data_IF_745229171155
#
_entry.id   IF_745229171155
#
_cell.length_a   1.000
_cell.length_b   1.000
_cell.length_c   1.000
_cell.angle_alpha   90.00
_cell.angle_beta   90.00
_cell.angle_gamma   90.00
#
_symmetry.space_group_name_H-M   'P 1'
#
loop_
_entity.id
_entity.type
_entity.pdbx_description
1 polymer ?
2 non-polymer ?
3 non-polymer ?
4 water ?
#
# COMPACT_ATOMS: atom_id res chain seq x y z
N UNK A 14 9.16 28.55 12.50
CA UNK A 14 10.43 27.97 12.09
C UNK A 14 11.41 29.10 11.72
N UNK A 15 12.56 29.14 12.39
CA UNK A 15 13.41 30.33 12.37
C UNK A 15 14.13 30.52 11.04
N UNK A 16 14.53 31.76 10.79
CA UNK A 16 15.25 32.07 9.55
C UNK A 16 16.62 31.44 9.52
N UNK A 17 17.30 31.39 10.67
CA UNK A 17 18.60 30.72 10.75
C UNK A 17 18.48 29.25 10.37
N UNK A 18 17.39 28.61 10.78
CA UNK A 18 17.21 27.20 10.48
C UNK A 18 16.94 26.98 9.00
N UNK A 19 16.11 27.83 8.39
CA UNK A 19 15.86 27.72 6.95
C UNK A 19 17.16 27.87 6.17
N UNK A 20 17.98 28.86 6.55
CA UNK A 20 19.26 29.05 5.86
C UNK A 20 20.16 27.84 6.00
N UNK A 21 20.14 27.18 7.17
CA UNK A 21 20.93 25.96 7.35
C UNK A 21 20.43 24.85 6.43
N UNK A 22 19.12 24.72 6.27
CA UNK A 22 18.59 23.74 5.32
C UNK A 22 19.05 24.06 3.91
N UNK A 23 19.00 25.34 3.53
CA UNK A 23 19.42 25.73 2.19
C UNK A 23 20.89 25.47 1.95
N UNK A 24 21.71 25.58 3.00
CA UNK A 24 23.13 25.28 2.88
C UNK A 24 23.38 23.82 2.54
N UNK A 25 22.47 22.92 2.89
CA UNK A 25 22.66 21.50 2.60
C UNK A 25 22.19 21.15 1.18
N UNK A 26 20.95 21.52 0.84
CA UNK A 26 20.34 21.01 -0.39
C UNK A 26 20.30 22.04 -1.50
N UNK A 27 20.56 23.31 -1.21
CA UNK A 27 20.46 24.34 -2.23
C UNK A 27 19.18 25.14 -2.12
N UNK A 28 19.27 26.44 -2.38
CA UNK A 28 18.11 27.31 -2.19
C UNK A 28 16.86 26.87 -2.96
N UNK A 29 16.93 26.42 -4.21
CA UNK A 29 15.70 26.02 -4.90
C UNK A 29 15.03 24.81 -4.28
N UNK A 30 15.73 24.05 -3.45
CA UNK A 30 15.22 22.80 -2.92
C UNK A 30 14.69 22.91 -1.49
N UNK A 31 14.50 24.13 -1.01
CA UNK A 31 13.85 24.39 0.28
C UNK A 31 12.72 25.37 0.04
N UNK A 32 11.53 25.07 0.55
CA UNK A 32 10.42 26.00 0.40
C UNK A 32 9.63 26.13 1.68
N UNK A 33 9.32 27.37 2.07
CA UNK A 33 8.38 27.65 3.14
C UNK A 33 7.09 28.29 2.61
N UNK A 34 6.86 28.22 1.30
CA UNK A 34 5.67 28.82 0.71
C UNK A 34 4.42 28.05 1.12
N UNK A 35 3.34 28.79 1.43
CA UNK A 35 2.12 28.18 1.94
C UNK A 35 1.54 27.15 0.97
N UNK A 36 1.51 27.48 -0.33
CA UNK A 36 0.92 26.55 -1.28
C UNK A 36 1.73 25.27 -1.39
N UNK A 37 3.07 25.39 -1.37
CA UNK A 37 3.92 24.22 -1.47
C UNK A 37 3.75 23.34 -0.24
N UNK A 38 3.70 23.97 0.94
CA UNK A 38 3.51 23.19 2.16
C UNK A 38 2.15 22.51 2.19
N UNK A 39 1.09 23.22 1.75
CA UNK A 39 -0.23 22.62 1.78
C UNK A 39 -0.34 21.42 0.84
N UNK A 40 0.37 21.46 -0.29
CA UNK A 40 0.41 20.33 -1.21
C UNK A 40 1.11 19.12 -0.60
N UNK A 41 1.94 19.33 0.42
CA UNK A 41 2.65 18.25 1.08
C UNK A 41 2.09 17.93 2.46
N UNK A 42 0.94 18.46 2.81
CA UNK A 42 0.34 18.23 4.12
C UNK A 42 -0.76 17.19 4.15
N UNK A 43 -0.97 16.47 3.05
CA UNK A 43 -2.06 15.52 2.94
C UNK A 43 -1.65 14.45 1.96
N UNK A 44 -2.34 13.31 2.03
CA UNK A 44 -2.19 12.29 1.01
C UNK A 44 -3.52 12.12 0.29
N UNK A 45 -3.84 10.90 -0.12
CA UNK A 45 -5.11 10.66 -0.81
C UNK A 45 -6.26 10.38 0.14
N UNK A 46 -6.00 10.31 1.45
CA UNK A 46 -7.03 10.01 2.43
C UNK A 46 -7.84 11.26 2.79
N UNK A 47 -8.89 11.05 3.57
CA UNK A 47 -9.74 12.13 4.07
C UNK A 47 -9.14 12.88 5.24
N UNK A 48 -7.97 12.46 5.74
CA UNK A 48 -7.39 13.12 6.91
C UNK A 48 -7.08 14.56 6.58
N UNK A 49 -7.43 15.46 7.51
CA UNK A 49 -7.33 16.89 7.24
C UNK A 49 -5.90 17.30 6.94
N UNK A 50 -5.75 18.18 5.97
CA UNK A 50 -4.43 18.67 5.59
C UNK A 50 -3.78 19.41 6.75
N UNK A 51 -2.57 18.99 7.11
CA UNK A 51 -1.80 19.65 8.16
C UNK A 51 -0.44 19.97 7.58
N UNK A 52 -0.23 21.19 7.11
CA UNK A 52 0.96 21.50 6.32
C UNK A 52 2.22 21.49 7.17
N UNK A 53 3.31 20.94 6.65
CA UNK A 53 4.60 21.08 7.32
C UNK A 53 5.02 22.55 7.32
N UNK A 54 6.01 22.84 8.15
CA UNK A 54 6.56 24.20 8.19
C UNK A 54 7.50 24.48 7.01
N UNK A 55 8.07 23.45 6.40
CA UNK A 55 8.90 23.61 5.23
C UNK A 55 8.89 22.30 4.47
N UNK A 56 9.23 22.37 3.18
CA UNK A 56 9.44 21.20 2.34
C UNK A 56 10.86 21.27 1.80
N UNK A 57 11.58 20.15 1.86
CA UNK A 57 12.97 20.06 1.46
C UNK A 57 13.11 18.88 0.51
N UNK A 58 13.85 19.07 -0.59
CA UNK A 58 14.14 18.04 -1.59
C UNK A 58 15.63 17.72 -1.59
N UNK A 59 16.08 16.74 -0.80
CA UNK A 59 17.50 16.37 -0.85
C UNK A 59 17.85 15.70 -2.17
N UNK A 60 19.08 15.93 -2.62
CA UNK A 60 19.52 15.46 -3.92
C UNK A 60 20.36 14.18 -3.86
N UNK A 61 20.80 13.78 -2.67
CA UNK A 61 21.58 12.55 -2.51
C UNK A 61 21.51 12.15 -1.05
N UNK A 62 22.04 10.96 -0.75
CA UNK A 62 21.90 10.42 0.59
C UNK A 62 22.67 11.24 1.61
N UNK A 63 23.82 11.79 1.23
CA UNK A 63 24.55 12.66 2.15
C UNK A 63 23.70 13.85 2.58
N UNK A 64 22.95 14.42 1.64
CA UNK A 64 22.06 15.52 1.99
C UNK A 64 20.91 15.06 2.86
N UNK A 65 20.38 13.85 2.62
CA UNK A 65 19.32 13.34 3.50
C UNK A 65 19.84 13.26 4.93
N UNK A 66 21.05 12.69 5.09
CA UNK A 66 21.65 12.56 6.40
C UNK A 66 21.85 13.91 7.07
N UNK A 67 22.36 14.89 6.33
CA UNK A 67 22.61 16.19 6.92
C UNK A 67 21.32 16.92 7.26
N UNK A 68 20.26 16.76 6.46
CA UNK A 68 18.98 17.37 6.80
C UNK A 68 18.40 16.71 8.05
N UNK A 69 18.46 15.38 8.12
CA UNK A 69 17.93 14.70 9.30
C UNK A 69 18.67 15.13 10.56
N UNK A 70 20.00 15.17 10.49
CA UNK A 70 20.80 15.58 11.65
C UNK A 70 20.44 16.99 12.09
N UNK A 71 20.30 17.91 11.13
CA UNK A 71 19.97 19.28 11.49
C UNK A 71 18.60 19.35 12.16
N UNK A 72 17.60 18.68 11.60
CA UNK A 72 16.27 18.67 12.20
C UNK A 72 16.28 18.01 13.57
N UNK A 73 16.88 16.82 13.64
CA UNK A 73 16.83 16.05 14.88
C UNK A 73 17.46 16.82 16.03
N UNK A 74 18.63 17.39 15.80
CA UNK A 74 19.31 18.06 16.91
C UNK A 74 18.69 19.40 17.26
N UNK A 75 17.87 19.99 16.39
CA UNK A 75 17.16 21.22 16.70
C UNK A 75 15.74 21.00 17.19
N UNK A 76 15.32 19.74 17.34
CA UNK A 76 13.99 19.46 17.86
C UNK A 76 12.88 19.70 16.87
N UNK A 77 13.14 19.52 15.59
CA UNK A 77 12.19 19.78 14.51
C UNK A 77 11.72 18.44 13.96
N UNK A 78 10.42 18.16 13.94
CA UNK A 78 9.95 16.88 13.39
C UNK A 78 10.31 16.72 11.92
N UNK A 79 10.45 15.45 11.53
CA UNK A 79 10.79 15.05 10.16
C UNK A 79 9.65 14.20 9.62
N UNK A 80 9.15 14.56 8.44
CA UNK A 80 8.11 13.75 7.79
C UNK A 80 8.62 13.28 6.43
N UNK A 81 8.97 12.00 6.28
CA UNK A 81 9.35 11.51 4.94
C UNK A 81 8.14 11.55 4.01
N UNK A 82 8.39 11.90 2.76
CA UNK A 82 7.33 12.06 1.78
C UNK A 82 7.79 11.40 0.49
N UNK A 83 6.99 10.46 0.01
CA UNK A 83 7.30 9.81 -1.26
C UNK A 83 6.48 10.42 -2.36
N UNK A 84 5.46 9.70 -2.82
CA UNK A 84 4.54 10.23 -3.83
C UNK A 84 3.21 10.69 -3.25
N UNK A 85 3.02 10.64 -1.93
CA UNK A 85 1.83 11.17 -1.32
C UNK A 85 0.55 10.44 -1.67
N UNK A 86 0.66 9.14 -2.01
CA UNK A 86 -0.52 8.36 -2.38
C UNK A 86 -1.04 7.50 -1.23
N UNK A 87 -0.46 7.62 -0.03
CA UNK A 87 -0.97 6.87 1.10
C UNK A 87 -2.41 7.22 1.42
N UNK A 88 -3.06 6.34 2.18
CA UNK A 88 -4.47 6.54 2.49
C UNK A 88 -4.74 6.55 3.99
N UNK A 89 -3.71 6.76 4.82
CA UNK A 89 -3.93 6.84 6.26
C UNK A 89 -3.30 8.07 6.91
N UNK A 90 -3.01 9.10 6.14
CA UNK A 90 -2.52 10.33 6.74
C UNK A 90 -1.08 10.28 7.18
N UNK A 91 -0.31 9.35 6.63
CA UNK A 91 1.08 9.21 7.05
C UNK A 91 1.92 10.46 6.87
N UNK A 92 1.64 11.25 5.82
CA UNK A 92 2.44 12.45 5.56
C UNK A 92 1.90 13.70 6.23
N UNK A 93 0.75 13.62 6.91
CA UNK A 93 0.19 14.80 7.57
C UNK A 93 1.11 15.28 8.69
N UNK A 94 1.47 16.58 8.66
CA UNK A 94 2.42 17.10 9.65
C UNK A 94 1.67 17.56 10.90
N UNK A 95 1.25 16.56 11.71
CA UNK A 95 0.40 16.85 12.86
C UNK A 95 1.12 17.66 13.93
N UNK A 96 2.46 17.67 13.92
CA UNK A 96 3.22 18.52 14.83
C UNK A 96 4.12 19.49 14.07
N UNK A 97 3.77 19.81 12.82
CA UNK A 97 4.59 20.66 11.99
C UNK A 97 5.90 19.98 11.63
N UNK A 98 6.90 20.79 11.31
CA UNK A 98 8.23 20.30 11.04
C UNK A 98 8.59 20.36 9.57
N UNK A 99 9.57 19.54 9.20
CA UNK A 99 10.16 19.56 7.86
C UNK A 99 9.73 18.31 7.11
N UNK A 100 9.03 18.51 5.99
CA UNK A 100 8.66 17.44 5.09
C UNK A 100 9.81 17.20 4.12
N UNK A 101 10.31 15.97 4.07
CA UNK A 101 11.45 15.64 3.22
C UNK A 101 10.89 14.89 2.01
N UNK A 102 10.77 15.60 0.88
CA UNK A 102 10.34 14.97 -0.35
C UNK A 102 11.55 14.29 -0.99
N UNK A 103 11.47 12.98 -1.14
CA UNK A 103 12.64 12.18 -1.51
C UNK A 103 12.71 11.89 -3.01
N UNK A 104 11.80 12.44 -3.80
CA UNK A 104 11.62 11.92 -5.16
C UNK A 104 12.64 12.45 -6.17
N UNK A 105 13.50 13.39 -5.81
CA UNK A 105 14.54 13.79 -6.75
C UNK A 105 15.69 12.79 -6.83
N UNK A 106 15.82 11.89 -5.85
CA UNK A 106 16.72 10.75 -5.99
C UNK A 106 15.93 9.66 -6.68
N UNK A 107 16.15 9.52 -7.99
CA UNK A 107 15.23 8.78 -8.84
C UNK A 107 15.97 7.77 -9.72
N UNK A 108 17.13 7.30 -9.26
CA UNK A 108 17.97 6.45 -10.07
C UNK A 108 17.78 4.96 -9.74
N UNK A 109 17.80 4.14 -10.79
CA UNK A 109 17.91 2.69 -10.69
C UNK A 109 19.38 2.33 -10.79
N UNK A 110 19.87 1.56 -9.82
CA UNK A 110 21.27 1.12 -9.82
C UNK A 110 21.35 -0.37 -9.51
N UNK A 111 22.55 -0.91 -9.68
CA UNK A 111 22.88 -2.27 -9.31
C UNK A 111 21.87 -3.27 -9.86
N UNK A 112 21.47 -3.06 -11.12
CA UNK A 112 20.59 -4.03 -11.76
C UNK A 112 21.37 -5.33 -11.94
N UNK A 113 20.93 -6.39 -11.27
CA UNK A 113 21.57 -7.70 -11.37
C UNK A 113 20.57 -8.72 -11.92
N UNK A 114 20.47 -8.79 -13.23
CA UNK A 114 19.54 -9.68 -13.86
C UNK A 114 19.80 -11.13 -13.52
N UNK A 115 21.05 -11.53 -13.45
CA UNK A 115 21.38 -12.91 -13.17
C UNK A 115 21.07 -13.37 -11.74
N UNK A 116 20.95 -12.42 -10.81
CA UNK A 116 20.58 -12.72 -9.44
C UNK A 116 19.13 -12.32 -9.18
N UNK A 117 18.45 -11.78 -10.15
CA UNK A 117 17.09 -11.34 -9.95
C UNK A 117 16.97 -10.22 -8.87
N UNK A 118 17.79 -9.18 -8.97
CA UNK A 118 17.68 -8.13 -7.97
C UNK A 118 18.04 -6.77 -8.58
N UNK A 119 17.60 -5.71 -7.92
CA UNK A 119 17.83 -4.35 -8.38
C UNK A 119 17.76 -3.43 -7.16
N UNK A 120 18.43 -2.28 -7.27
CA UNK A 120 18.39 -1.26 -6.23
C UNK A 120 17.73 -0.01 -6.81
N UNK A 121 16.77 0.56 -6.07
CA UNK A 121 16.03 1.72 -6.54
C UNK A 121 16.03 2.81 -5.47
N UNK A 122 16.08 4.06 -5.91
CA UNK A 122 15.97 5.22 -5.04
C UNK A 122 14.50 5.65 -4.95
N UNK A 123 14.15 6.54 -4.01
CA UNK A 123 12.73 6.80 -3.74
C UNK A 123 11.92 7.39 -4.90
N UNK A 124 12.56 8.07 -5.85
CA UNK A 124 11.83 8.63 -6.98
C UNK A 124 11.41 7.62 -8.03
N UNK A 125 11.89 6.37 -7.92
CA UNK A 125 11.54 5.33 -8.87
C UNK A 125 10.19 4.74 -8.48
N UNK A 126 9.27 4.73 -9.44
CA UNK A 126 7.99 4.06 -9.29
C UNK A 126 8.05 2.67 -9.92
N UNK A 127 7.04 1.85 -9.62
CA UNK A 127 6.94 0.54 -10.25
C UNK A 127 6.86 0.65 -11.77
N UNK A 128 6.09 1.62 -12.27
CA UNK A 128 6.00 1.83 -13.71
C UNK A 128 7.38 2.15 -14.30
N UNK A 129 8.15 3.02 -13.64
CA UNK A 129 9.48 3.34 -14.13
C UNK A 129 10.38 2.12 -14.12
N UNK A 130 10.34 1.32 -13.05
CA UNK A 130 11.21 0.16 -12.98
C UNK A 130 10.85 -0.86 -14.06
N UNK A 131 9.56 -1.16 -14.20
CA UNK A 131 9.18 -2.19 -15.16
C UNK A 131 9.36 -1.71 -16.60
N UNK A 132 9.23 -0.41 -16.85
CA UNK A 132 9.53 0.12 -18.18
C UNK A 132 11.01 -0.04 -18.51
N UNK A 133 11.88 0.24 -17.54
CA UNK A 133 13.31 0.05 -17.76
C UNK A 133 13.70 -1.42 -17.83
N UNK A 134 12.86 -2.32 -17.33
CA UNK A 134 13.12 -3.77 -17.43
C UNK A 134 12.53 -4.47 -18.66
N UNK A 135 11.96 -3.68 -19.54
CA UNK A 135 11.40 -4.25 -20.75
C UNK A 135 12.48 -4.95 -21.57
N UNK A 136 12.21 -6.14 -22.07
CA UNK A 136 13.17 -6.92 -22.92
C UNK A 136 14.20 -7.69 -22.11
N UNK A 137 14.09 -7.60 -20.82
CA UNK A 137 14.96 -8.28 -19.88
C UNK A 137 14.41 -9.64 -19.46
N UNK A 138 13.11 -9.86 -19.64
CA UNK A 138 12.48 -11.06 -19.15
C UNK A 138 12.17 -11.07 -17.67
N UNK A 139 12.43 -9.94 -16.98
CA UNK A 139 12.16 -9.80 -15.57
C UNK A 139 11.18 -8.66 -15.34
N UNK A 140 10.51 -8.69 -14.19
CA UNK A 140 9.58 -7.62 -13.82
C UNK A 140 9.46 -7.59 -12.31
N UNK A 141 8.93 -6.47 -11.81
CA UNK A 141 8.65 -6.33 -10.38
C UNK A 141 7.14 -6.40 -10.16
N UNK A 142 6.67 -7.36 -9.34
CA UNK A 142 5.23 -7.67 -9.32
C UNK A 142 4.35 -6.86 -8.37
N UNK A 143 4.89 -6.32 -7.28
CA UNK A 143 4.01 -5.75 -6.26
C UNK A 143 3.37 -4.48 -6.79
N UNK A 144 2.04 -4.48 -6.98
CA UNK A 144 1.36 -3.49 -7.81
C UNK A 144 0.20 -2.79 -7.12
N UNK A 145 0.49 -1.85 -6.22
CA UNK A 145 -0.56 -0.90 -5.80
C UNK A 145 -1.12 -0.17 -7.01
N UNK A 146 -2.37 0.25 -6.91
CA UNK A 146 -3.01 0.90 -8.05
C UNK A 146 -2.45 2.28 -8.35
N UNK A 147 -1.85 2.91 -7.36
CA UNK A 147 -1.27 4.23 -7.52
C UNK A 147 0.14 4.14 -8.09
N UNK A 148 0.56 5.23 -8.75
CA UNK A 148 1.92 5.36 -9.27
C UNK A 148 2.85 5.76 -8.12
N UNK A 149 3.11 4.80 -7.24
CA UNK A 149 3.74 5.07 -5.96
C UNK A 149 5.26 4.86 -5.99
N UNK A 150 5.95 5.65 -5.17
CA UNK A 150 7.36 5.41 -4.88
C UNK A 150 7.58 4.01 -4.34
N UNK A 151 8.55 3.28 -4.92
CA UNK A 151 8.85 1.94 -4.43
C UNK A 151 9.39 1.97 -3.00
N UNK A 152 10.15 3.00 -2.65
CA UNK A 152 10.62 3.11 -1.27
C UNK A 152 9.46 3.45 -0.33
N UNK A 153 8.49 4.24 -0.81
CA UNK A 153 7.28 4.45 -0.04
C UNK A 153 6.49 3.17 0.16
N UNK A 154 6.43 2.32 -0.87
CA UNK A 154 5.81 1.01 -0.73
C UNK A 154 6.54 0.14 0.27
N UNK A 155 7.87 0.21 0.31
CA UNK A 155 8.60 -0.49 1.38
C UNK A 155 8.23 0.10 2.74
N UNK A 156 8.11 1.43 2.82
CA UNK A 156 7.80 2.04 4.11
C UNK A 156 6.41 1.66 4.60
N UNK A 157 5.43 1.53 3.71
CA UNK A 157 4.09 1.17 4.17
C UNK A 157 3.85 -0.34 4.27
N UNK A 158 4.76 -1.16 3.73
CA UNK A 158 4.49 -2.60 3.68
C UNK A 158 3.44 -2.99 2.66
N UNK A 159 3.44 -2.32 1.51
CA UNK A 159 2.37 -2.44 0.53
C UNK A 159 2.25 -3.84 -0.05
N UNK A 160 1.07 -4.12 -0.60
CA UNK A 160 0.90 -5.32 -1.43
C UNK A 160 0.20 -4.85 -2.70
N UNK A 161 -0.50 -5.78 -3.36
CA UNK A 161 -1.14 -5.45 -4.61
C UNK A 161 -1.87 -6.67 -5.14
N UNK A 162 -2.40 -6.53 -6.36
CA UNK A 162 -3.15 -7.66 -6.94
C UNK A 162 -2.25 -8.87 -7.18
N UNK A 163 -0.97 -8.65 -7.48
CA UNK A 163 -0.08 -9.79 -7.77
C UNK A 163 0.43 -10.48 -6.51
N UNK A 164 0.14 -9.94 -5.32
CA UNK A 164 0.78 -10.44 -4.11
C UNK A 164 0.36 -11.87 -3.78
N UNK A 165 -0.86 -12.26 -4.15
CA UNK A 165 -1.34 -13.61 -3.86
C UNK A 165 -0.39 -14.67 -4.41
N UNK A 166 0.27 -14.40 -5.54
CA UNK A 166 1.23 -15.33 -6.11
C UNK A 166 2.67 -14.93 -5.88
N UNK A 167 2.99 -13.64 -5.96
CA UNK A 167 4.38 -13.18 -6.01
C UNK A 167 4.85 -12.50 -4.73
N UNK A 168 3.98 -12.36 -3.73
CA UNK A 168 4.37 -11.81 -2.44
C UNK A 168 4.13 -10.32 -2.32
N UNK A 169 4.17 -9.86 -1.07
CA UNK A 169 4.06 -8.45 -0.71
C UNK A 169 5.44 -7.78 -0.73
N UNK A 170 5.49 -6.49 -0.39
CA UNK A 170 6.79 -5.83 -0.21
C UNK A 170 7.65 -6.57 0.82
N UNK A 171 7.05 -7.08 1.90
CA UNK A 171 7.83 -7.80 2.91
C UNK A 171 8.51 -9.02 2.30
N UNK A 172 7.84 -9.66 1.33
CA UNK A 172 8.40 -10.84 0.70
C UNK A 172 9.47 -10.50 -0.31
N UNK A 173 9.46 -9.28 -0.84
CA UNK A 173 10.29 -8.92 -1.99
C UNK A 173 11.32 -7.83 -1.69
N UNK A 174 11.43 -7.37 -0.45
CA UNK A 174 12.48 -6.43 -0.07
C UNK A 174 13.63 -7.24 0.54
N UNK A 175 14.81 -7.15 -0.10
CA UNK A 175 16.00 -7.90 0.25
C UNK A 175 16.94 -7.10 1.15
N UNK A 176 16.91 -5.78 1.06
CA UNK A 176 17.83 -4.89 1.76
C UNK A 176 17.24 -3.50 1.69
N UNK A 177 17.59 -2.67 2.68
CA UNK A 177 17.16 -1.28 2.71
C UNK A 177 18.34 -0.43 3.11
N UNK A 178 18.46 0.74 2.47
CA UNK A 178 19.35 1.78 2.95
C UNK A 178 18.50 2.79 3.70
N UNK A 179 18.83 3.04 4.97
CA UNK A 179 18.00 3.85 5.85
C UNK A 179 18.85 4.93 6.49
N UNK A 180 18.41 6.18 6.38
CA UNK A 180 18.98 7.26 7.19
C UNK A 180 18.19 7.26 8.50
N UNK A 181 18.87 6.96 9.59
CA UNK A 181 18.23 6.96 10.89
C UNK A 181 17.92 8.39 11.33
N UNK A 182 17.04 8.55 12.32
CA UNK A 182 16.57 9.91 12.66
C UNK A 182 17.68 10.92 12.95
N UNK A 183 18.77 10.52 13.58
CA UNK A 183 19.88 11.41 13.87
C UNK A 183 20.88 11.55 12.71
N UNK A 184 20.62 10.93 11.56
CA UNK A 184 21.46 11.08 10.40
C UNK A 184 22.40 9.92 10.11
N UNK A 185 22.53 8.95 11.02
CA UNK A 185 23.40 7.81 10.73
C UNK A 185 22.83 6.99 9.58
N UNK A 186 23.73 6.39 8.79
CA UNK A 186 23.34 5.59 7.63
C UNK A 186 23.42 4.10 7.96
N UNK A 187 22.30 3.41 7.80
CA UNK A 187 22.19 1.99 8.05
C UNK A 187 21.84 1.26 6.76
N UNK A 188 22.59 0.22 6.45
CA UNK A 188 22.20 -0.75 5.43
C UNK A 188 21.71 -1.98 6.18
N UNK A 189 20.40 -2.24 6.11
CA UNK A 189 19.80 -3.15 7.08
C UNK A 189 20.38 -4.55 6.99
N UNK A 190 20.71 -5.02 5.80
CA UNK A 190 21.33 -6.32 5.61
C UNK A 190 22.82 -6.23 5.28
N UNK A 191 23.41 -5.04 5.38
CA UNK A 191 24.80 -4.86 5.00
C UNK A 191 24.94 -4.16 3.68
N UNK A 192 25.92 -3.26 3.56
CA UNK A 192 26.07 -2.47 2.34
C UNK A 192 26.36 -3.35 1.14
N UNK A 193 25.52 -3.22 0.10
CA UNK A 193 25.74 -3.92 -1.14
C UNK A 193 25.28 -5.36 -1.16
N UNK A 194 24.70 -5.85 -0.06
CA UNK A 194 24.41 -7.27 0.06
C UNK A 194 23.06 -7.61 -0.57
N UNK A 195 23.00 -8.80 -1.17
CA UNK A 195 21.76 -9.30 -1.73
C UNK A 195 21.88 -10.80 -1.82
N UNK A 196 20.85 -11.51 -1.36
CA UNK A 196 20.91 -12.95 -1.26
C UNK A 196 19.48 -13.46 -1.04
N UNK A 197 19.32 -14.78 -1.14
CA UNK A 197 17.98 -15.36 -1.03
C UNK A 197 17.54 -15.61 0.41
N UNK A 198 18.47 -15.86 1.32
CA UNK A 198 18.13 -16.11 2.71
C UNK A 198 19.34 -15.86 3.59
N UNK A 199 19.07 -15.54 4.86
CA UNK A 199 20.13 -15.33 5.83
C UNK A 199 19.59 -15.58 7.23
N UNK A 200 20.45 -16.16 8.07
CA UNK A 200 20.23 -16.25 9.51
C UNK A 200 21.21 -15.38 10.28
N UNK A 201 21.84 -14.40 9.64
CA UNK A 201 22.94 -13.66 10.26
C UNK A 201 22.42 -12.55 11.17
N UNK A 202 22.45 -12.79 12.47
CA UNK A 202 22.01 -11.76 13.41
C UNK A 202 20.51 -11.62 13.39
N UNK A 203 20.04 -10.46 13.81
CA UNK A 203 18.61 -10.14 13.78
C UNK A 203 18.26 -9.51 12.44
N UNK A 204 17.10 -9.90 11.90
CA UNK A 204 16.69 -9.39 10.59
C UNK A 204 16.23 -7.95 10.75
N UNK A 205 17.09 -7.01 10.40
CA UNK A 205 16.72 -5.60 10.53
C UNK A 205 15.87 -5.13 9.37
N UNK A 206 16.00 -5.77 8.20
CA UNK A 206 15.22 -5.35 7.04
C UNK A 206 13.72 -5.39 7.32
N UNK A 207 13.25 -6.49 7.93
CA UNK A 207 11.83 -6.64 8.20
C UNK A 207 11.28 -5.63 9.19
N UNK A 208 12.14 -5.10 10.06
CA UNK A 208 11.69 -4.08 11.01
C UNK A 208 11.36 -2.77 10.30
N UNK A 209 12.12 -2.42 9.27
CA UNK A 209 11.89 -1.15 8.61
C UNK A 209 10.82 -1.23 7.51
N UNK A 210 10.57 -2.42 6.97
CA UNK A 210 9.42 -2.56 6.09
C UNK A 210 8.15 -2.39 6.91
N UNK A 211 7.27 -1.49 6.47
CA UNK A 211 6.06 -1.24 7.23
C UNK A 211 6.24 -0.31 8.41
N UNK A 212 7.35 0.43 8.47
CA UNK A 212 7.60 1.34 9.58
C UNK A 212 7.03 2.74 9.33
N UNK A 213 6.59 3.01 8.09
CA UNK A 213 5.81 4.21 7.76
C UNK A 213 6.55 5.51 8.04
N UNK A 214 7.88 5.50 8.02
CA UNK A 214 8.61 6.73 8.26
C UNK A 214 8.78 7.11 9.70
N UNK A 215 8.42 6.22 10.63
CA UNK A 215 8.57 6.50 12.05
C UNK A 215 9.87 5.96 12.63
N UNK A 216 10.66 5.19 11.86
CA UNK A 216 11.93 4.67 12.35
C UNK A 216 13.14 5.17 11.56
N UNK A 217 12.93 5.92 10.50
CA UNK A 217 14.01 6.39 9.66
C UNK A 217 13.54 6.56 8.24
N UNK A 218 14.45 7.04 7.40
CA UNK A 218 14.15 7.44 6.03
C UNK A 218 14.77 6.42 5.07
N UNK A 219 13.93 5.75 4.29
CA UNK A 219 14.43 4.77 3.33
C UNK A 219 14.94 5.52 2.10
N UNK A 220 16.24 5.43 1.83
CA UNK A 220 16.84 6.11 0.69
C UNK A 220 17.23 5.18 -0.44
N UNK A 221 17.23 3.86 -0.23
CA UNK A 221 17.17 2.96 -1.37
C UNK A 221 16.56 1.65 -0.89
N UNK A 222 16.05 0.88 -1.84
CA UNK A 222 15.48 -0.42 -1.57
C UNK A 222 16.09 -1.41 -2.55
N UNK A 223 16.54 -2.55 -2.03
CA UNK A 223 16.95 -3.66 -2.89
C UNK A 223 15.78 -4.61 -3.05
N UNK A 224 15.35 -4.81 -4.30
CA UNK A 224 14.11 -5.53 -4.60
C UNK A 224 14.41 -6.84 -5.31
N UNK A 225 13.62 -7.86 -4.97
CA UNK A 225 13.58 -9.11 -5.72
C UNK A 225 12.81 -8.93 -7.02
N UNK A 226 13.43 -9.31 -8.14
CA UNK A 226 12.76 -9.35 -9.42
C UNK A 226 12.30 -10.77 -9.72
N UNK A 227 11.33 -10.89 -10.63
CA UNK A 227 10.71 -12.17 -10.96
C UNK A 227 10.72 -12.39 -12.45
N UNK A 228 10.78 -13.65 -12.89
CA UNK A 228 10.69 -13.94 -14.33
C UNK A 228 9.29 -13.61 -14.86
N UNK A 229 9.26 -13.05 -16.06
CA UNK A 229 7.98 -12.82 -16.72
C UNK A 229 7.30 -14.15 -17.00
N UNK A 230 5.97 -14.22 -16.87
CA UNK A 230 5.28 -15.49 -17.14
C UNK A 230 5.36 -15.89 -18.60
N UNK A 231 5.44 -17.20 -18.83
CA UNK A 231 5.49 -17.70 -20.19
C UNK A 231 4.26 -17.30 -20.98
N UNK A 232 3.08 -17.45 -20.37
CA UNK A 232 1.82 -17.06 -20.99
C UNK A 232 0.89 -16.56 -19.90
N UNK A 233 -0.05 -15.70 -20.30
CA UNK A 233 -0.94 -15.03 -19.37
C UNK A 233 -2.35 -15.06 -19.93
N UNK A 234 -3.34 -15.31 -19.06
CA UNK A 234 -4.74 -15.22 -19.43
C UNK A 234 -5.49 -14.55 -18.30
N UNK A 235 -6.35 -13.59 -18.64
CA UNK A 235 -7.16 -12.90 -17.65
C UNK A 235 -8.64 -13.10 -17.99
N UNK A 236 -9.49 -12.96 -16.98
CA UNK A 236 -10.92 -13.14 -17.20
C UNK A 236 -11.68 -12.50 -16.06
N UNK A 237 -12.97 -12.26 -16.29
CA UNK A 237 -13.88 -11.85 -15.23
C UNK A 237 -14.99 -12.89 -15.10
N UNK A 238 -15.53 -12.99 -13.90
CA UNK A 238 -16.57 -13.97 -13.61
C UNK A 238 -17.61 -13.30 -12.72
N UNK A 239 -18.86 -13.28 -13.17
CA UNK A 239 -19.94 -12.63 -12.44
C UNK A 239 -20.71 -13.66 -11.60
N UNK A 240 -21.13 -13.23 -10.41
CA UNK A 240 -21.76 -14.11 -9.45
C UNK A 240 -23.13 -13.56 -9.03
N UNK A 241 -24.02 -14.43 -8.56
CA UNK A 241 -25.34 -13.95 -8.10
C UNK A 241 -25.30 -13.24 -6.77
N UNK A 242 -24.26 -13.44 -5.96
CA UNK A 242 -24.24 -12.89 -4.61
C UNK A 242 -22.79 -12.77 -4.16
N UNK A 243 -22.60 -11.92 -3.15
CA UNK A 243 -21.28 -11.81 -2.52
C UNK A 243 -20.85 -13.15 -1.94
N UNK A 244 -21.79 -13.84 -1.27
CA UNK A 244 -21.49 -15.16 -0.70
C UNK A 244 -20.92 -16.10 -1.76
N UNK A 245 -21.52 -16.11 -2.95
CA UNK A 245 -21.08 -17.04 -3.98
C UNK A 245 -19.69 -16.70 -4.48
N UNK A 246 -19.38 -15.41 -4.61
CA UNK A 246 -18.07 -15.00 -5.11
C UNK A 246 -16.98 -15.29 -4.08
N UNK A 247 -17.27 -15.07 -2.81
CA UNK A 247 -16.23 -15.26 -1.79
C UNK A 247 -16.06 -16.74 -1.47
N UNK A 248 -17.16 -17.52 -1.50
CA UNK A 248 -17.03 -18.97 -1.36
C UNK A 248 -16.15 -19.53 -2.46
N UNK A 249 -16.33 -19.06 -3.70
CA UNK A 249 -15.48 -19.48 -4.81
C UNK A 249 -14.03 -19.15 -4.52
N UNK A 250 -13.76 -17.93 -4.05
CA UNK A 250 -12.39 -17.52 -3.75
C UNK A 250 -11.75 -18.47 -2.75
N UNK A 251 -12.45 -18.71 -1.63
CA UNK A 251 -11.90 -19.58 -0.58
C UNK A 251 -11.64 -20.97 -1.13
N UNK A 252 -12.56 -21.50 -1.95
CA UNK A 252 -12.37 -22.84 -2.47
C UNK A 252 -11.25 -22.90 -3.50
N UNK A 253 -11.03 -21.82 -4.27
CA UNK A 253 -9.90 -21.78 -5.18
C UNK A 253 -8.59 -21.84 -4.41
N UNK A 254 -8.48 -21.07 -3.32
CA UNK A 254 -7.27 -21.08 -2.51
C UNK A 254 -7.06 -22.43 -1.83
N UNK A 255 -8.14 -23.05 -1.35
CA UNK A 255 -8.00 -24.35 -0.68
C UNK A 255 -7.70 -25.47 -1.65
N UNK A 256 -8.07 -25.32 -2.92
CA UNK A 256 -7.66 -26.27 -3.94
C UNK A 256 -6.24 -26.01 -4.43
N UNK A 257 -5.60 -24.95 -3.93
CA UNK A 257 -4.21 -24.63 -4.23
C UNK A 257 -3.99 -24.34 -5.71
N UNK A 258 -4.98 -23.73 -6.36
CA UNK A 258 -4.77 -23.23 -7.70
C UNK A 258 -3.84 -22.02 -7.59
N UNK A 259 -2.68 -22.02 -8.25
CA UNK A 259 -1.72 -20.90 -8.11
C UNK A 259 -2.09 -19.69 -8.94
N UNK A 260 -3.28 -19.15 -8.69
CA UNK A 260 -3.74 -17.98 -9.44
C UNK A 260 -2.77 -16.83 -9.26
N UNK A 261 -2.58 -16.06 -10.33
CA UNK A 261 -1.68 -14.92 -10.27
C UNK A 261 -2.37 -13.70 -9.68
N UNK A 262 -3.67 -13.56 -9.93
CA UNK A 262 -4.48 -12.44 -9.47
C UNK A 262 -5.88 -12.96 -9.18
N UNK A 263 -6.46 -12.58 -8.05
CA UNK A 263 -7.86 -12.88 -7.79
C UNK A 263 -8.44 -11.72 -6.97
N UNK A 264 -9.20 -10.85 -7.63
CA UNK A 264 -9.69 -9.61 -7.07
C UNK A 264 -11.21 -9.62 -7.04
N UNK A 265 -11.77 -9.15 -5.94
CA UNK A 265 -13.22 -9.09 -5.77
C UNK A 265 -13.71 -7.65 -5.91
N UNK A 266 -14.81 -7.48 -6.65
CA UNK A 266 -15.56 -6.23 -6.69
C UNK A 266 -17.01 -6.55 -6.40
N UNK A 267 -17.63 -5.81 -5.48
CA UNK A 267 -19.07 -6.00 -5.32
C UNK A 267 -19.80 -5.26 -6.43
N UNK A 268 -21.14 -5.36 -6.45
CA UNK A 268 -21.90 -4.76 -7.54
C UNK A 268 -21.71 -3.25 -7.60
N UNK A 269 -21.66 -2.59 -6.43
CA UNK A 269 -21.45 -1.14 -6.40
C UNK A 269 -20.10 -0.79 -7.01
N UNK A 270 -19.04 -1.51 -6.62
CA UNK A 270 -17.72 -1.26 -7.17
C UNK A 270 -17.67 -1.57 -8.67
N UNK A 271 -18.30 -2.66 -9.10
CA UNK A 271 -18.35 -3.00 -10.53
C UNK A 271 -19.00 -1.89 -11.33
N UNK A 272 -20.15 -1.40 -10.86
CA UNK A 272 -20.82 -0.30 -11.55
C UNK A 272 -19.95 0.95 -11.58
N UNK A 273 -19.26 1.24 -10.48
CA UNK A 273 -18.41 2.44 -10.44
C UNK A 273 -17.26 2.31 -11.43
N UNK A 274 -16.61 1.15 -11.50
CA UNK A 274 -15.53 0.96 -12.46
C UNK A 274 -16.04 0.97 -13.89
N UNK A 275 -17.23 0.42 -14.16
CA UNK A 275 -17.82 0.55 -15.50
C UNK A 275 -17.93 2.01 -15.92
N UNK A 276 -18.39 2.86 -15.00
CA UNK A 276 -18.62 4.27 -15.33
C UNK A 276 -17.33 5.06 -15.44
N UNK A 277 -16.27 4.62 -14.76
CA UNK A 277 -15.02 5.36 -14.71
C UNK A 277 -14.00 4.88 -15.73
N UNK A 278 -14.31 3.75 -16.39
CA UNK A 278 -13.43 3.16 -17.37
C UNK A 278 -14.10 2.65 -18.65
N UNK A 279 -13.33 1.92 -19.44
CA UNK A 279 -13.83 1.35 -20.68
C UNK A 279 -14.62 0.04 -20.51
N UNK A 280 -14.73 -0.45 -19.30
CA UNK A 280 -15.46 -1.68 -19.05
C UNK A 280 -16.97 -1.57 -19.12
N UNK A 281 -17.61 -2.68 -19.47
CA UNK A 281 -19.07 -2.77 -19.46
C UNK A 281 -19.45 -4.14 -18.95
N UNK A 282 -18.85 -4.55 -17.84
CA UNK A 282 -19.12 -5.79 -17.16
C UNK A 282 -20.54 -5.79 -16.60
N UNK A 283 -21.16 -6.96 -16.48
CA UNK A 283 -22.46 -7.03 -15.80
C UNK A 283 -22.33 -6.51 -14.37
N UNK A 284 -23.29 -5.70 -13.96
CA UNK A 284 -23.29 -5.14 -12.61
C UNK A 284 -23.70 -6.25 -11.65
N UNK A 285 -22.70 -6.81 -10.98
CA UNK A 285 -22.86 -7.98 -10.11
C UNK A 285 -21.58 -8.15 -9.32
N UNK A 286 -21.62 -8.84 -8.19
CA UNK A 286 -20.37 -9.21 -7.52
C UNK A 286 -19.51 -10.05 -8.45
N UNK A 287 -18.26 -9.62 -8.63
CA UNK A 287 -17.42 -10.10 -9.72
C UNK A 287 -16.02 -10.43 -9.21
N UNK A 288 -15.43 -11.46 -9.78
CA UNK A 288 -14.00 -11.75 -9.59
C UNK A 288 -13.26 -11.39 -10.86
N UNK A 289 -12.17 -10.64 -10.71
CA UNK A 289 -11.17 -10.48 -11.76
C UNK A 289 -10.07 -11.50 -11.51
N UNK A 290 -9.75 -12.30 -12.53
CA UNK A 290 -8.78 -13.38 -12.38
C UNK A 290 -7.69 -13.24 -13.42
N UNK A 291 -6.48 -13.68 -13.05
CA UNK A 291 -5.40 -13.81 -14.01
C UNK A 291 -4.60 -15.07 -13.68
N UNK A 292 -4.14 -15.75 -14.73
CA UNK A 292 -3.41 -17.01 -14.60
C UNK A 292 -2.11 -16.90 -15.37
N UNK A 293 -1.04 -17.43 -14.79
CA UNK A 293 0.29 -17.45 -15.38
C UNK A 293 0.77 -18.88 -15.51
N UNK A 294 1.40 -19.18 -16.64
CA UNK A 294 2.05 -20.47 -16.81
C UNK A 294 2.27 -20.76 -18.29
N UNK A 295 2.55 -22.03 -18.56
CA UNK A 295 2.64 -22.49 -19.93
C UNK A 295 1.23 -22.81 -20.44
N UNK A 296 1.14 -23.18 -21.72
CA UNK A 296 -0.16 -23.51 -22.29
C UNK A 296 -0.79 -24.71 -21.59
N UNK A 297 0.03 -25.71 -21.24
CA UNK A 297 -0.49 -26.88 -20.55
C UNK A 297 -0.99 -26.52 -19.16
N UNK A 298 -0.17 -25.81 -18.38
CA UNK A 298 -0.57 -25.49 -17.01
C UNK A 298 -1.72 -24.49 -16.98
N UNK A 299 -1.80 -23.58 -17.97
CA UNK A 299 -2.91 -22.64 -18.01
C UNK A 299 -4.24 -23.36 -18.22
N UNK A 300 -4.28 -24.27 -19.21
CA UNK A 300 -5.50 -25.02 -19.45
C UNK A 300 -5.93 -25.82 -18.23
N UNK A 301 -4.96 -26.31 -17.46
CA UNK A 301 -5.26 -27.11 -16.28
C UNK A 301 -5.73 -26.23 -15.12
N UNK A 302 -5.07 -25.07 -14.91
CA UNK A 302 -5.55 -24.14 -13.90
C UNK A 302 -6.95 -23.61 -14.24
N UNK A 303 -7.18 -23.30 -15.51
CA UNK A 303 -8.48 -22.78 -15.92
C UNK A 303 -9.58 -23.79 -15.61
N UNK A 304 -9.39 -25.04 -16.04
CA UNK A 304 -10.46 -26.02 -15.88
C UNK A 304 -10.78 -26.27 -14.41
N UNK A 305 -9.78 -26.26 -13.53
CA UNK A 305 -10.06 -26.43 -12.11
C UNK A 305 -10.75 -25.20 -11.53
N UNK A 306 -10.39 -24.00 -11.99
CA UNK A 306 -10.99 -22.79 -11.45
C UNK A 306 -12.42 -22.59 -11.97
N UNK A 307 -12.66 -22.87 -13.25
CA UNK A 307 -14.03 -22.79 -13.76
C UNK A 307 -14.95 -23.78 -13.06
N UNK A 308 -14.46 -24.98 -12.75
CA UNK A 308 -15.30 -25.96 -12.06
C UNK A 308 -15.73 -25.45 -10.69
N UNK A 309 -14.83 -24.75 -9.99
CA UNK A 309 -15.16 -24.24 -8.66
C UNK A 309 -16.14 -23.08 -8.77
N UNK A 310 -15.88 -22.15 -9.69
CA UNK A 310 -16.77 -21.00 -9.82
C UNK A 310 -18.15 -21.43 -10.31
N UNK A 311 -18.20 -22.40 -11.23
CA UNK A 311 -19.50 -22.92 -11.69
C UNK A 311 -20.30 -23.51 -10.53
N UNK A 312 -19.63 -24.22 -9.62
CA UNK A 312 -20.30 -24.81 -8.47
C UNK A 312 -21.00 -23.77 -7.61
N UNK A 313 -20.52 -22.52 -7.65
CA UNK A 313 -21.09 -21.45 -6.84
C UNK A 313 -21.87 -20.45 -7.69
N UNK A 314 -22.30 -20.83 -8.89
CA UNK A 314 -23.13 -19.96 -9.69
C UNK A 314 -22.39 -18.93 -10.51
N UNK A 315 -21.08 -19.05 -10.66
CA UNK A 315 -20.34 -18.09 -11.45
C UNK A 315 -20.63 -18.23 -12.93
N UNK A 316 -20.57 -17.11 -13.64
CA UNK A 316 -20.75 -17.10 -15.08
C UNK A 316 -19.59 -17.80 -15.77
N UNK A 317 -19.79 -18.16 -17.03
CA UNK A 317 -18.67 -18.53 -17.86
C UNK A 317 -17.69 -17.36 -17.92
N UNK A 318 -16.41 -17.69 -18.01
CA UNK A 318 -15.38 -16.65 -17.94
C UNK A 318 -15.48 -15.72 -19.14
N UNK A 319 -15.53 -14.43 -18.88
CA UNK A 319 -15.42 -13.40 -19.91
C UNK A 319 -13.94 -13.11 -20.12
N UNK A 320 -13.40 -13.54 -21.25
CA UNK A 320 -11.96 -13.60 -21.44
C UNK A 320 -11.40 -12.24 -21.86
N UNK A 321 -10.09 -12.09 -21.63
CA UNK A 321 -9.35 -10.92 -22.09
C UNK A 321 -7.93 -11.31 -22.47
N UNK A 324 -2.14 -8.28 -23.96
CA UNK A 324 -3.21 -7.74 -24.81
C UNK A 324 -3.72 -6.42 -24.26
N UNK A 325 -4.33 -5.64 -25.14
CA UNK A 325 -4.92 -4.38 -24.72
C UNK A 325 -6.06 -4.54 -23.73
N UNK A 326 -6.75 -5.65 -23.76
CA UNK A 326 -7.94 -5.76 -22.90
C UNK A 326 -7.62 -6.27 -21.49
N UNK A 327 -6.54 -6.99 -21.30
CA UNK A 327 -6.11 -7.20 -19.93
C UNK A 327 -5.59 -5.90 -19.34
N UNK A 328 -4.95 -5.07 -20.16
CA UNK A 328 -4.46 -3.79 -19.68
C UNK A 328 -5.61 -2.88 -19.25
N UNK A 329 -6.69 -2.84 -20.03
CA UNK A 329 -7.85 -2.05 -19.62
C UNK A 329 -8.55 -2.67 -18.42
N UNK A 330 -8.57 -4.00 -18.34
CA UNK A 330 -9.14 -4.68 -17.17
C UNK A 330 -8.41 -4.27 -15.90
N UNK A 331 -7.09 -4.40 -15.88
CA UNK A 331 -6.36 -4.12 -14.65
C UNK A 331 -6.17 -2.63 -14.41
N UNK A 332 -6.20 -1.80 -15.46
CA UNK A 332 -6.21 -0.36 -15.22
C UNK A 332 -7.50 0.07 -14.53
N UNK A 333 -8.63 -0.53 -14.91
CA UNK A 333 -9.88 -0.26 -14.21
C UNK A 333 -9.80 -0.68 -12.74
N UNK A 334 -9.25 -1.87 -12.48
CA UNK A 334 -9.11 -2.32 -11.10
C UNK A 334 -8.19 -1.40 -10.31
N UNK A 335 -7.04 -1.04 -10.91
CA UNK A 335 -6.08 -0.19 -10.23
C UNK A 335 -6.66 1.18 -9.91
N UNK A 336 -7.65 1.65 -10.66
CA UNK A 336 -8.24 2.96 -10.44
C UNK A 336 -9.55 2.89 -9.67
N UNK A 337 -9.86 1.73 -9.06
CA UNK A 337 -11.11 1.56 -8.32
C UNK A 337 -11.31 2.65 -7.27
N UNK A 338 -10.23 3.05 -6.58
CA UNK A 338 -10.34 4.13 -5.60
C UNK A 338 -10.91 5.38 -6.23
N UNK A 339 -10.41 5.77 -7.41
CA UNK A 339 -10.90 6.96 -8.09
C UNK A 339 -12.27 6.74 -8.69
N UNK A 340 -12.59 5.51 -9.10
CA UNK A 340 -13.94 5.21 -9.54
C UNK A 340 -14.95 5.40 -8.41
N UNK A 341 -14.58 5.01 -7.20
CA UNK A 341 -15.46 5.18 -6.05
C UNK A 341 -15.63 6.66 -5.71
N UNK A 342 -14.54 7.43 -5.73
CA UNK A 342 -14.64 8.86 -5.45
C UNK A 342 -15.56 9.55 -6.45
N UNK A 343 -15.52 9.12 -7.70
CA UNK A 343 -16.32 9.74 -8.75
C UNK A 343 -17.82 9.48 -8.62
N UNK A 344 -18.22 8.66 -7.69
CA UNK A 344 -19.64 8.44 -7.49
C UNK A 344 -20.21 9.68 -6.82
N UNK A 345 -19.49 10.24 -5.85
CA UNK A 345 -19.92 11.45 -5.16
C UNK A 345 -18.88 12.51 -5.35
N UNK A 346 -18.96 13.22 -6.45
CA UNK A 346 -17.88 14.19 -6.74
C UNK A 346 -17.73 15.38 -5.77
N UNK A 348 -16.36 14.57 -3.07
CA UNK A 348 -16.28 13.84 -1.82
C UNK A 348 -14.92 13.26 -1.60
N UNK A 349 -14.60 13.06 -0.34
CA UNK A 349 -13.35 12.40 0.00
C UNK A 349 -13.77 10.97 0.44
N UNK A 350 -12.81 10.11 0.76
CA UNK A 350 -13.15 8.75 1.13
C UNK A 350 -12.21 8.25 2.21
N UNK A 351 -12.71 7.32 3.01
CA UNK A 351 -11.90 6.53 3.91
C UNK A 351 -11.99 5.07 3.49
N UNK A 352 -10.87 4.36 3.61
CA UNK A 352 -10.79 2.95 3.25
C UNK A 352 -10.49 2.11 4.48
N UNK A 353 -11.27 1.04 4.68
CA UNK A 353 -10.85 -0.01 5.57
C UNK A 353 -9.92 -0.96 4.81
N UNK A 354 -9.31 -1.90 5.55
CA UNK A 354 -8.25 -2.73 4.99
C UNK A 354 -8.02 -4.02 5.78
N UNK A 355 -9.08 -4.59 6.34
CA UNK A 355 -8.88 -5.74 7.22
C UNK A 355 -8.39 -6.95 6.43
N UNK A 356 -7.72 -7.85 7.15
CA UNK A 356 -7.28 -9.13 6.59
C UNK A 356 -7.55 -10.20 7.64
N UNK A 357 -8.28 -11.24 7.24
CA UNK A 357 -8.73 -12.27 8.18
C UNK A 357 -8.27 -13.63 7.68
N UNK A 358 -8.24 -14.64 8.56
CA UNK A 358 -8.07 -16.02 8.08
C UNK A 358 -9.07 -16.31 6.97
N UNK A 359 -8.60 -16.95 5.90
CA UNK A 359 -9.42 -17.02 4.69
C UNK A 359 -10.74 -17.73 4.94
N UNK A 360 -10.79 -18.70 5.84
CA UNK A 360 -12.06 -19.38 6.07
C UNK A 360 -13.09 -18.47 6.71
N UNK A 361 -12.67 -17.37 7.32
CA UNK A 361 -13.61 -16.41 7.88
C UNK A 361 -13.96 -15.28 6.91
N UNK A 362 -13.35 -15.25 5.72
CA UNK A 362 -13.62 -14.16 4.79
C UNK A 362 -15.08 -14.12 4.33
N UNK A 363 -15.74 -15.24 4.03
CA UNK A 363 -17.16 -15.15 3.65
C UNK A 363 -18.03 -14.50 4.73
N UNK A 364 -17.83 -14.87 6.00
CA UNK A 364 -18.60 -14.26 7.09
C UNK A 364 -18.46 -12.74 7.08
N UNK A 365 -17.22 -12.24 7.07
CA UNK A 365 -17.03 -10.82 7.28
C UNK A 365 -17.38 -10.01 6.03
N UNK A 366 -17.14 -10.54 4.82
CA UNK A 366 -17.51 -9.81 3.63
C UNK A 366 -19.02 -9.71 3.49
N UNK A 367 -19.74 -10.81 3.70
CA UNK A 367 -21.19 -10.77 3.64
C UNK A 367 -21.74 -9.86 4.72
N UNK A 368 -21.20 -9.95 5.94
CA UNK A 368 -21.62 -9.07 7.02
C UNK A 368 -21.38 -7.61 6.68
N UNK A 369 -20.24 -7.29 6.06
CA UNK A 369 -19.96 -5.90 5.70
C UNK A 369 -20.96 -5.39 4.67
N UNK A 370 -21.27 -6.23 3.67
CA UNK A 370 -22.27 -5.84 2.67
C UNK A 370 -23.62 -5.59 3.34
N UNK A 371 -24.03 -6.45 4.27
CA UNK A 371 -25.29 -6.25 4.98
C UNK A 371 -25.26 -4.97 5.80
N UNK A 372 -24.13 -4.67 6.44
CA UNK A 372 -24.05 -3.48 7.29
C UNK A 372 -24.05 -2.21 6.48
N UNK A 373 -23.36 -2.22 5.32
CA UNK A 373 -23.40 -1.06 4.43
C UNK A 373 -24.84 -0.74 4.04
N UNK A 374 -25.57 -1.76 3.67
CA UNK A 374 -26.95 -1.53 3.26
C UNK A 374 -27.86 -1.09 4.39
N UNK A 375 -27.62 -1.62 5.58
CA UNK A 375 -28.43 -1.25 6.70
C UNK A 375 -28.16 0.16 7.14
N UNK A 376 -27.00 0.73 6.83
CA UNK A 376 -26.69 2.06 7.31
C UNK A 376 -27.04 3.11 6.26
N UNK A 377 -27.05 4.38 6.69
CA UNK A 377 -27.23 5.50 5.79
C UNK A 377 -26.05 5.68 4.84
N UNK A 378 -24.92 5.03 5.12
CA UNK A 378 -23.69 5.27 4.40
C UNK A 378 -23.69 4.60 3.02
N UNK A 379 -22.96 5.22 2.09
CA UNK A 379 -22.57 4.60 0.83
C UNK A 379 -21.22 3.92 1.00
N UNK A 380 -21.07 2.75 0.39
CA UNK A 380 -19.78 2.08 0.37
C UNK A 380 -19.60 1.22 -0.85
N UNK A 381 -18.37 1.11 -1.33
CA UNK A 381 -18.00 0.18 -2.39
C UNK A 381 -16.98 -0.79 -1.82
N UNK A 382 -17.04 -2.05 -2.24
CA UNK A 382 -16.15 -3.08 -1.71
C UNK A 382 -15.27 -3.61 -2.84
N UNK A 383 -13.96 -3.65 -2.59
CA UNK A 383 -12.98 -4.18 -3.53
C UNK A 383 -11.89 -4.81 -2.68
N UNK A 384 -11.30 -5.91 -3.15
CA UNK A 384 -10.39 -6.61 -2.26
C UNK A 384 -9.43 -7.56 -2.92
N UNK A 385 -8.21 -7.59 -2.38
CA UNK A 385 -7.23 -8.64 -2.63
C UNK A 385 -7.63 -9.88 -1.83
N UNK A 386 -8.75 -10.49 -2.24
CA UNK A 386 -9.37 -11.55 -1.45
C UNK A 386 -8.55 -12.83 -1.46
N UNK A 387 -7.63 -12.99 -2.42
CA UNK A 387 -6.69 -14.10 -2.38
C UNK A 387 -5.84 -14.11 -1.13
N UNK A 388 -5.66 -12.94 -0.50
CA UNK A 388 -4.94 -12.81 0.75
C UNK A 388 -5.86 -12.78 1.96
N UNK A 389 -7.16 -12.95 1.77
CA UNK A 389 -8.11 -12.74 2.85
C UNK A 389 -8.31 -11.29 3.21
N UNK A 390 -8.07 -10.39 2.26
CA UNK A 390 -7.98 -8.96 2.49
C UNK A 390 -9.02 -8.27 1.62
N UNK A 391 -9.65 -7.22 2.14
CA UNK A 391 -10.54 -6.42 1.32
C UNK A 391 -10.63 -5.01 1.89
N UNK A 392 -11.09 -4.09 1.04
CA UNK A 392 -11.27 -2.69 1.40
C UNK A 392 -12.73 -2.32 1.25
N UNK A 393 -13.24 -1.58 2.23
CA UNK A 393 -14.53 -0.90 2.10
C UNK A 393 -14.24 0.58 1.91
N UNK A 394 -14.63 1.12 0.76
CA UNK A 394 -14.37 2.52 0.43
C UNK A 394 -15.62 3.31 0.77
N UNK A 395 -15.50 4.21 1.75
CA UNK A 395 -16.63 4.95 2.32
C UNK A 395 -16.45 6.44 1.99
N UNK A 396 -17.30 6.98 1.11
CA UNK A 396 -17.21 8.39 0.77
C UNK A 396 -17.66 9.31 1.90
N UNK A 397 -17.10 10.51 1.89
CA UNK A 397 -17.35 11.55 2.89
C UNK A 397 -17.53 12.88 2.19
N UNK A 398 -18.62 13.56 2.49
CA UNK A 398 -18.74 15.00 2.27
C UNK A 398 -17.77 15.68 3.22
N UNK A 399 -16.72 16.35 2.72
CA UNK A 399 -15.72 16.94 3.63
C UNK A 399 -16.30 17.94 4.63
N UNK A 400 -17.49 18.47 4.39
CA UNK A 400 -18.09 19.46 5.27
C UNK A 400 -19.20 18.89 6.15
N UNK A 401 -19.45 17.58 6.08
CA UNK A 401 -20.52 16.94 6.86
C UNK A 401 -19.87 16.23 8.04
N UNK A 402 -19.94 16.87 9.21
CA UNK A 402 -19.30 16.31 10.40
C UNK A 402 -20.06 15.10 10.93
N UNK A 403 -21.38 15.08 10.78
CA UNK A 403 -22.15 13.93 11.25
C UNK A 403 -21.84 12.68 10.42
N UNK A 404 -21.74 12.83 9.10
CA UNK A 404 -21.34 11.70 8.27
C UNK A 404 -19.95 11.20 8.62
N UNK A 405 -19.05 12.12 9.00
CA UNK A 405 -17.66 11.73 9.23
C UNK A 405 -17.50 10.84 10.45
N UNK A 406 -18.34 11.01 11.47
CA UNK A 406 -18.20 10.14 12.63
C UNK A 406 -18.92 8.83 12.43
N UNK A 407 -19.98 8.81 11.61
CA UNK A 407 -20.58 7.55 11.22
C UNK A 407 -19.62 6.71 10.41
N UNK A 408 -18.74 7.36 9.63
CA UNK A 408 -17.78 6.62 8.81
C UNK A 408 -16.67 6.02 9.69
N UNK A 409 -16.01 6.85 10.50
CA UNK A 409 -15.26 6.34 11.66
C UNK A 409 -15.92 5.22 12.43
N UNK A 410 -17.15 5.41 12.90
CA UNK A 410 -17.77 4.37 13.69
C UNK A 410 -17.88 3.07 12.89
N UNK A 411 -18.23 3.17 11.61
CA UNK A 411 -18.35 1.98 10.77
C UNK A 411 -17.00 1.32 10.56
N UNK A 412 -15.98 2.10 10.16
CA UNK A 412 -14.67 1.54 9.91
C UNK A 412 -14.09 0.91 11.17
N UNK A 413 -14.35 1.53 12.31
CA UNK A 413 -13.81 1.04 13.57
C UNK A 413 -14.53 -0.23 14.02
N UNK A 414 -15.84 -0.34 13.79
CA UNK A 414 -16.55 -1.57 14.12
C UNK A 414 -16.13 -2.72 13.19
N UNK A 415 -15.91 -2.42 11.91
CA UNK A 415 -15.43 -3.46 11.00
C UNK A 415 -14.05 -3.94 11.43
N UNK A 416 -13.15 -3.01 11.77
CA UNK A 416 -11.85 -3.41 12.28
C UNK A 416 -11.94 -4.33 13.46
N UNK A 417 -12.81 -4.02 14.43
CA UNK A 417 -12.87 -4.89 15.61
C UNK A 417 -13.49 -6.23 15.28
N UNK A 418 -14.40 -6.29 14.31
CA UNK A 418 -14.92 -7.58 13.87
C UNK A 418 -13.81 -8.43 13.27
N UNK A 419 -12.93 -7.82 12.46
CA UNK A 419 -11.79 -8.55 11.94
C UNK A 419 -10.89 -9.05 13.06
N UNK A 420 -10.65 -8.21 14.07
CA UNK A 420 -9.84 -8.63 15.20
C UNK A 420 -10.50 -9.79 15.94
N UNK A 421 -11.82 -9.75 16.08
CA UNK A 421 -12.53 -10.84 16.77
C UNK A 421 -12.37 -12.17 16.04
N UNK A 422 -12.13 -12.12 14.73
CA UNK A 422 -11.97 -13.32 13.92
C UNK A 422 -10.52 -13.79 13.83
N UNK A 423 -9.61 -13.17 14.60
CA UNK A 423 -8.22 -13.57 14.56
C UNK A 423 -7.40 -12.88 13.51
N UNK A 424 -7.94 -11.85 12.86
CA UNK A 424 -7.27 -11.17 11.77
C UNK A 424 -6.55 -9.92 12.22
N UNK A 425 -6.27 -9.06 11.25
CA UNK A 425 -5.53 -7.83 11.46
C UNK A 425 -6.33 -6.66 10.91
N UNK A 426 -6.14 -5.50 11.52
CA UNK A 426 -6.86 -4.30 11.13
C UNK A 426 -6.35 -3.68 9.84
N UNK A 427 -5.17 -4.09 9.36
CA UNK A 427 -4.71 -3.60 8.06
C UNK A 427 -3.82 -4.63 7.38
N UNK A 428 -4.23 -5.03 6.19
CA UNK A 428 -3.43 -5.97 5.42
C UNK A 428 -2.28 -5.31 4.66
N UNK A 429 -2.41 -4.04 4.29
CA UNK A 429 -1.39 -3.43 3.43
C UNK A 429 -1.25 -1.92 3.57
N UNK A 430 -2.33 -1.20 3.93
CA UNK A 430 -2.28 0.26 3.89
C UNK A 430 -1.47 0.85 5.03
N UNK A 431 -1.43 0.18 6.17
CA UNK A 431 -0.77 0.70 7.35
C UNK A 431 -1.73 1.35 8.33
N UNK A 432 -1.13 1.95 9.35
CA UNK A 432 -1.84 2.50 10.50
C UNK A 432 -2.02 3.99 10.40
N UNK A 433 -0.94 4.71 10.05
CA UNK A 433 -0.98 6.16 9.98
C UNK A 433 -1.64 6.80 11.17
N UNK A 434 -2.61 7.68 10.88
CA UNK A 434 -3.40 8.34 11.89
C UNK A 434 -4.69 7.60 12.22
N UNK A 435 -5.17 6.75 11.33
CA UNK A 435 -6.51 6.23 11.46
C UNK A 435 -6.73 4.98 12.28
N UNK A 436 -5.71 4.12 12.41
CA UNK A 436 -5.92 2.82 13.04
C UNK A 436 -5.11 2.64 14.30
N UNK A 437 -4.72 3.73 14.96
CA UNK A 437 -3.82 3.64 16.10
C UNK A 437 -4.48 2.92 17.28
N UNK A 438 -5.77 3.17 17.52
CA UNK A 438 -6.44 2.47 18.61
C UNK A 438 -6.64 1.01 18.27
N UNK A 439 -6.99 0.71 17.02
CA UNK A 439 -7.14 -0.69 16.61
C UNK A 439 -5.83 -1.46 16.77
N UNK A 440 -4.69 -0.82 16.48
CA UNK A 440 -3.41 -1.50 16.66
C UNK A 440 -3.20 -1.90 18.12
N UNK A 441 -3.54 -1.00 19.05
CA UNK A 441 -3.38 -1.32 20.46
C UNK A 441 -4.21 -2.55 20.84
N UNK A 442 -5.42 -2.65 20.30
CA UNK A 442 -6.24 -3.82 20.59
C UNK A 442 -5.70 -5.07 19.91
N UNK A 443 -5.13 -4.91 18.71
CA UNK A 443 -4.62 -6.05 17.95
C UNK A 443 -3.48 -6.77 18.67
N UNK A 444 -2.50 -6.02 19.20
CA UNK A 444 -1.30 -6.64 19.74
C UNK A 444 -1.21 -6.59 21.25
N UNK A 445 -2.07 -5.83 21.93
CA UNK A 445 -2.12 -5.86 23.37
C UNK A 445 -1.00 -5.08 24.02
N UNK A 446 -1.03 -5.02 25.35
CA UNK A 446 -0.08 -4.14 26.07
C UNK A 446 1.38 -4.50 25.89
N UNK A 447 1.73 -5.79 25.85
CA UNK A 447 3.14 -6.13 25.71
C UNK A 447 3.60 -5.88 24.28
N UNK A 448 2.72 -6.13 23.31
CA UNK A 448 3.05 -5.79 21.93
C UNK A 448 3.25 -4.29 21.73
N UNK A 449 2.36 -3.48 22.31
CA UNK A 449 2.50 -2.03 22.19
C UNK A 449 3.79 -1.55 22.83
N UNK A 450 4.07 -2.00 24.06
CA UNK A 450 5.29 -1.54 24.72
C UNK A 450 6.52 -1.98 23.95
N UNK A 451 6.51 -3.19 23.40
CA UNK A 451 7.67 -3.66 22.65
C UNK A 451 7.87 -2.81 21.40
N UNK A 452 6.78 -2.51 20.69
CA UNK A 452 6.91 -1.67 19.51
C UNK A 452 7.42 -0.30 19.90
N UNK A 453 6.95 0.21 21.04
CA UNK A 453 7.35 1.55 21.43
C UNK A 453 8.80 1.57 21.90
N UNK A 454 9.28 0.48 22.50
CA UNK A 454 10.69 0.41 22.85
C UNK A 454 11.56 0.42 21.61
N UNK A 455 11.08 -0.18 20.52
CA UNK A 455 11.84 -0.17 19.27
C UNK A 455 11.89 1.22 18.70
N UNK A 456 10.74 1.90 18.67
CA UNK A 456 10.66 3.29 18.24
C UNK A 456 11.60 4.18 19.06
N UNK A 457 11.64 3.96 20.38
CA UNK A 457 12.43 4.86 21.22
C UNK A 457 13.92 4.67 21.02
N UNK A 458 14.39 3.46 20.71
CA UNK A 458 15.84 3.35 20.58
C UNK A 458 16.33 3.92 19.26
N UNK A 459 15.51 3.84 18.21
CA UNK A 459 15.90 4.44 16.94
C UNK A 459 15.60 5.93 16.89
N UNK A 460 14.58 6.39 17.60
CA UNK A 460 14.15 7.79 17.57
C UNK A 460 13.94 8.29 19.00
N UNK A 461 15.03 8.44 19.77
CA UNK A 461 14.86 8.83 21.18
C UNK A 461 14.06 10.11 21.37
N UNK A 462 14.24 11.11 20.53
CA UNK A 462 13.56 12.38 20.72
C UNK A 462 12.13 12.39 20.17
N UNK A 463 11.69 11.32 19.51
CA UNK A 463 10.33 11.26 19.02
C UNK A 463 10.04 12.22 17.89
N UNK A 464 11.04 12.53 17.07
CA UNK A 464 10.90 13.50 16.00
C UNK A 464 10.69 12.86 14.64
N UNK A 465 10.73 11.53 14.54
CA UNK A 465 10.64 10.83 13.26
C UNK A 465 9.15 10.58 12.99
N UNK A 466 8.54 11.43 12.17
CA UNK A 466 7.12 11.36 11.84
C UNK A 466 6.23 11.14 13.08
N UNK A 467 6.21 12.09 14.00
CA UNK A 467 5.48 11.87 15.26
C UNK A 467 3.98 11.82 15.06
N UNK A 468 3.31 11.13 15.99
CA UNK A 468 1.87 11.03 15.93
C UNK A 468 1.34 9.95 15.04
N UNK A 469 2.20 9.10 14.46
CA UNK A 469 1.76 8.05 13.55
C UNK A 469 2.09 6.68 14.14
N UNK A 470 1.21 5.72 13.84
CA UNK A 470 1.37 4.30 14.15
C UNK A 470 1.16 4.03 15.63
N UNK A 471 2.01 4.60 16.48
CA UNK A 471 1.92 4.43 17.92
C UNK A 471 1.38 5.71 18.56
#
# INVERSE_FOLDING_TARGET
WSHPQFEKGSQGGLSQDFVEALKAVVGSPHVSTASAVREQHGHDESMHRCQPPDAVVWPQNVDQVSRVASLCYNQGVPIIPFGTGTGVEGGVCAVQGGVCINLTHMDQITELNTEDFSVVVEPGVTRKALNTHLRDSGLWFPVDPGADASLCGMAATGASGTNAVRYGTMRDNVINLEVVLPDGRLLHTAGRGRHYRKSAAGYNLTGLFVGSEGTLGIITSTTLRLHPAPEATVAATCAFPSVQAAVDSTVQILQAAVPVARIEFLDDVMMDACNRHSKLNCPVAPTLFLEFHGSQQTLAEQLQRTEAITQDNGGSHFSWAKEAEKRNELWAARHNAWYAALALSPGSKAYSTDVCVPISRLPEILVETKEEIKASKLTGAIVGHVGDGNFACILLVDPDDAEEQRRVKAFAENLGRRALALGGTCTGEHGIGLGKRQLLQEEVGPVGVETMRQLKNTLDPRGLMNPGKVL
#
